data_IF_630360884777
#
_entry.id   IF_630360884777
#
_cell.length_a   1.000
_cell.length_b   1.000
_cell.length_c   1.000
_cell.angle_alpha   90.00
_cell.angle_beta   90.00
_cell.angle_gamma   90.00
#
_symmetry.space_group_name_H-M   'P 1'
#
loop_
_entity.id
_entity.type
_entity.pdbx_description
1 polymer ?
#
# COMPACT_ATOMS: atom_id res chain seq x y z
N UNK A 1 26.60 46.86 39.52
CA UNK A 1 25.09 46.51 39.50
C UNK A 1 24.90 45.66 37.93
N UNK A 2 25.59 45.61 36.86
CA UNK A 2 25.18 45.40 35.52
C UNK A 2 25.36 43.52 35.50
N UNK A 3 26.13 42.95 35.91
CA UNK A 3 26.44 41.88 35.57
C UNK A 3 25.61 40.42 36.16
N UNK A 4 24.66 40.75 37.53
CA UNK A 4 23.98 39.75 37.79
C UNK A 4 22.30 39.67 36.76
N UNK A 5 22.27 40.90 36.39
CA UNK A 5 20.77 40.92 35.50
C UNK A 5 21.06 40.02 34.42
N UNK A 6 22.44 39.98 33.82
CA UNK A 6 22.43 38.47 32.71
C UNK A 6 22.46 37.48 33.00
N UNK A 7 22.80 37.18 34.27
CA UNK A 7 22.60 35.66 34.85
C UNK A 7 21.04 35.05 34.51
N UNK A 8 20.49 35.83 35.51
CA UNK A 8 19.07 35.62 35.59
C UNK A 8 18.01 34.83 34.21
N UNK A 9 18.34 35.85 33.27
CA UNK A 9 18.02 36.24 32.18
C UNK A 9 17.99 34.40 31.25
N UNK A 10 19.21 34.17 31.37
CA UNK A 10 19.99 32.79 31.11
C UNK A 10 19.43 31.51 31.05
N UNK A 11 19.24 31.81 32.76
CA UNK A 11 18.35 30.40 33.35
C UNK A 11 17.20 30.36 32.78
N UNK A 12 16.27 31.72 33.05
CA UNK A 12 14.87 31.97 32.42
C UNK A 12 14.68 30.96 31.19
N UNK A 13 15.52 31.63 30.34
CA UNK A 13 15.25 30.93 28.50
C UNK A 13 16.07 29.23 28.43
N UNK A 14 17.16 28.74 29.31
CA UNK A 14 17.08 27.44 29.35
C UNK A 14 15.53 26.58 30.16
N UNK A 15 15.04 27.33 30.92
CA UNK A 15 14.14 26.49 31.62
C UNK A 15 12.82 26.30 30.60
N UNK A 16 12.37 27.55 29.93
CA UNK A 16 11.37 27.68 29.09
C UNK A 16 11.62 26.92 27.55
N UNK A 17 12.95 26.34 27.06
CA UNK A 17 13.56 25.63 26.20
C UNK A 17 13.12 23.79 26.65
N UNK A 18 13.85 23.63 27.99
CA UNK A 18 13.93 22.68 28.25
C UNK A 18 12.11 22.02 28.49
N UNK A 19 11.16 22.91 28.87
CA UNK A 19 9.82 22.95 28.99
C UNK A 19 8.98 22.37 27.81
N UNK A 20 9.52 23.24 26.49
CA UNK A 20 8.83 22.97 24.93
C UNK A 20 9.85 22.26 24.64
N UNK A 21 11.12 21.79 24.65
CA UNK A 21 11.42 20.13 24.09
C UNK A 21 10.54 19.24 24.70
N UNK A 22 10.50 19.21 26.11
CA UNK A 22 9.80 18.31 26.67
C UNK A 22 8.82 18.01 27.11
N UNK A 23 7.75 19.06 26.53
CA UNK A 23 6.59 18.92 25.89
C UNK A 23 6.44 18.39 24.55
N UNK A 24 7.15 18.98 23.32
CA UNK A 24 6.91 18.01 21.99
C UNK A 24 7.57 16.83 22.27
N UNK A 25 8.43 16.07 23.25
CA UNK A 25 9.14 15.11 23.86
C UNK A 25 7.72 14.09 23.93
N UNK A 26 6.91 14.79 24.57
CA UNK A 26 5.80 13.82 25.11
C UNK A 26 4.71 14.14 24.51
N UNK A 27 4.45 15.15 23.24
CA UNK A 27 3.20 15.06 22.21
C UNK A 27 3.56 13.77 21.28
N UNK A 28 5.25 13.97 21.17
CA UNK A 28 5.44 12.76 20.11
C UNK A 28 5.68 11.56 20.58
N UNK A 29 5.74 10.87 22.08
CA UNK A 29 5.30 9.76 22.22
C UNK A 29 3.82 9.83 22.82
N UNK A 30 3.30 10.06 22.40
CA UNK A 30 1.11 9.79 22.74
C UNK A 30 1.18 9.73 21.18
N UNK A 31 1.71 10.17 20.02
CA UNK A 31 1.41 9.94 18.55
C UNK A 31 2.39 8.30 18.05
N UNK A 32 3.37 7.76 19.06
CA UNK A 32 3.63 6.69 18.66
C UNK A 32 3.64 5.87 20.15
N UNK A 33 2.43 5.49 20.55
CA UNK A 33 2.27 4.92 21.54
C UNK A 33 1.45 3.56 20.75
N UNK A 34 2.17 2.21 20.88
CA UNK A 34 1.06 1.17 20.50
C UNK A 34 -0.24 0.87 21.08
N UNK A 35 -1.17 0.45 19.93
CA UNK A 35 -2.43 0.80 20.24
C UNK A 35 -2.58 0.09 21.70
N UNK A 36 -3.58 -0.01 22.43
CA UNK A 36 -4.03 -0.61 23.96
C UNK A 36 -3.78 -2.22 23.57
N UNK A 37 -3.38 -2.96 24.51
CA UNK A 37 -3.54 -4.16 24.34
C UNK A 37 -5.14 -4.99 24.18
N UNK A 38 -5.83 -4.39 24.71
CA UNK A 38 -7.25 -4.28 25.08
C UNK A 38 -7.86 -4.20 23.50
N UNK A 39 -7.22 -3.35 22.67
CA UNK A 39 -7.72 -3.21 21.39
C UNK A 39 -7.41 -4.01 20.38
N UNK A 40 -5.92 -4.63 20.59
CA UNK A 40 -5.66 -5.72 19.39
C UNK A 40 -6.71 -7.16 20.31
N UNK A 41 -6.96 -6.98 21.23
CA UNK A 41 -7.54 -8.23 21.84
C UNK A 41 -9.44 -8.35 21.15
N UNK A 42 -9.82 -6.97 21.08
CA UNK A 42 -10.73 -6.85 20.42
C UNK A 42 -10.88 -7.36 19.00
N UNK A 43 -9.77 -7.18 18.45
CA UNK A 43 -10.05 -7.50 16.88
C UNK A 43 -9.52 -9.21 17.26
N UNK A 44 -8.77 -9.47 17.62
CA UNK A 44 -8.41 -10.42 17.48
C UNK A 44 -9.78 -11.35 18.03
N UNK A 45 -10.63 -10.68 19.12
CA UNK A 45 -11.79 -11.96 18.90
C UNK A 45 -13.27 -11.18 18.57
N UNK A 46 -12.90 -10.55 17.77
CA UNK A 46 -14.02 -10.14 16.35
C UNK A 46 -13.87 -11.17 15.33
N UNK A 47 -12.49 -11.48 14.81
CA UNK A 47 -12.10 -12.69 14.20
C UNK A 47 -12.47 -13.89 14.53
N UNK A 48 -12.05 -14.23 16.25
CA UNK A 48 -12.03 -15.51 16.17
C UNK A 48 -14.00 -15.58 16.65
N UNK A 49 -14.82 -14.88 16.68
CA UNK A 49 -15.98 -15.02 16.70
C UNK A 49 -17.32 -14.91 15.91
N UNK A 50 -17.24 -14.59 14.41
CA UNK A 50 -17.86 -14.47 13.32
C UNK A 50 -18.95 -15.56 12.84
N UNK A 51 -19.82 -15.66 13.75
CA UNK A 51 -20.57 -17.05 13.09
C UNK A 51 -21.29 -16.56 11.79
N UNK A 52 -21.32 -17.52 10.72
CA UNK A 52 -21.97 -17.88 9.65
C UNK A 52 -23.55 -16.99 9.36
N UNK A 53 -23.95 -16.26 8.60
CA UNK A 53 -25.04 -15.28 8.15
C UNK A 53 -25.81 -16.20 7.92
N UNK A 54 -26.69 -16.77 8.38
CA UNK A 54 -27.86 -17.56 7.77
C UNK A 54 -28.64 -16.53 6.20
N UNK A 55 -27.92 -17.55 5.31
CA UNK A 55 -28.90 -16.57 3.58
C UNK A 55 -30.53 -16.80 3.80
N UNK A 56 -31.20 -16.03 3.70
CA UNK A 56 -32.42 -15.73 3.78
C UNK A 56 -32.47 -15.00 2.06
N UNK A 57 -33.16 -16.05 1.24
CA UNK A 57 -33.45 -15.49 0.29
C UNK A 57 -33.32 -14.50 -0.62
N UNK A 58 -32.46 -14.49 -1.49
CA UNK A 58 -31.26 -13.50 -2.67
C UNK A 58 -33.22 -12.88 -3.57
N UNK A 59 -33.75 -13.79 -3.82
CA UNK A 59 -35.40 -13.67 -5.04
C UNK A 59 -35.84 -12.21 -4.72
N UNK A 60 -36.16 -11.85 -3.25
CA UNK A 60 -36.80 -10.49 -2.67
C UNK A 60 -36.12 -9.58 -2.85
N UNK A 61 -34.97 -9.36 -2.79
CA UNK A 61 -34.47 -7.88 -2.38
C UNK A 61 -33.78 -7.71 -4.57
N UNK A 62 -33.35 -8.28 -5.26
CA UNK A 62 -33.22 -8.17 -6.78
C UNK A 62 -34.18 -7.62 -7.65
N UNK A 63 -35.97 -7.43 -7.25
CA UNK A 63 -36.70 -6.79 -7.57
C UNK A 63 -36.57 -5.63 -7.13
N UNK A 64 -36.62 -5.46 -6.11
CA UNK A 64 -36.37 -4.10 -5.52
C UNK A 64 -35.53 -2.96 -6.14
N UNK A 65 -33.86 -3.25 -6.39
CA UNK A 65 -33.28 -3.19 -6.81
C UNK A 65 -33.41 -2.78 -8.55
N UNK A 66 -33.89 -3.02 -9.00
CA UNK A 66 -34.05 -2.90 -10.37
C UNK A 66 -35.16 -1.83 -10.91
N UNK A 67 -35.96 -1.89 -9.95
CA UNK A 67 -36.75 -0.67 -9.69
C UNK A 67 -36.12 0.86 -9.67
N UNK A 68 -34.92 0.97 -9.04
CA UNK A 68 -34.15 2.10 -8.36
C UNK A 68 -33.71 2.36 -9.44
N UNK A 69 -33.35 1.95 -10.55
CA UNK A 69 -32.78 2.51 -11.95
C UNK A 69 -33.65 3.61 -13.06
N UNK A 70 -33.90 3.88 -12.85
CA UNK A 70 -34.94 4.96 -13.60
C UNK A 70 -35.31 6.34 -12.54
N UNK A 71 -34.66 6.49 -11.24
CA UNK A 71 -34.57 7.97 -10.80
C UNK A 71 -33.27 8.63 -10.39
N UNK A 72 -32.89 9.44 -10.79
CA UNK A 72 -31.88 10.58 -10.23
C UNK A 72 -32.25 10.74 -8.96
N UNK A 73 -32.21 10.05 -8.04
CA UNK A 73 -32.34 10.48 -6.51
C UNK A 73 -31.09 11.34 -6.19
N UNK A 74 -31.10 12.29 -5.51
CA UNK A 74 -29.87 12.70 -4.94
C UNK A 74 -29.59 11.95 -4.04
N UNK A 75 -28.28 11.15 -3.97
CA UNK A 75 -27.91 10.24 -3.01
C UNK A 75 -27.60 11.28 -2.05
N UNK A 76 -28.14 11.75 -0.79
CA UNK A 76 -27.40 12.47 0.40
C UNK A 76 -26.08 12.07 0.95
N UNK A 77 -25.19 12.70 0.92
CA UNK A 77 -24.15 12.36 1.55
C UNK A 77 -23.90 12.48 3.09
N UNK A 78 -23.84 11.16 3.72
CA UNK A 78 -23.92 11.19 5.42
C UNK A 78 -23.43 12.29 6.14
N UNK A 79 -24.09 13.21 6.87
CA UNK A 79 -23.60 14.40 7.50
C UNK A 79 -22.70 13.99 8.31
N UNK A 80 -21.50 14.10 8.58
CA UNK A 80 -20.59 14.00 10.15
C UNK A 80 -20.88 14.73 10.98
N UNK A 81 -20.99 13.62 11.80
CA UNK A 81 -22.00 14.22 13.49
C UNK A 81 -20.70 13.66 14.58
N UNK A 82 -19.38 12.98 14.23
CA UNK A 82 -18.70 12.21 15.33
C UNK A 82 -18.04 13.37 16.21
N UNK A 83 -18.08 13.32 17.74
CA UNK A 83 -16.97 14.44 18.30
C UNK A 83 -16.56 13.53 19.42
N UNK A 84 -15.49 13.48 19.09
CA UNK A 84 -14.26 13.18 20.39
C UNK A 84 -14.26 11.86 20.57
N UNK A 85 -13.41 11.36 18.97
CA UNK A 85 -12.58 10.29 18.98
C UNK A 85 -12.97 8.72 18.80
N UNK A 86 -14.46 8.45 18.55
CA UNK A 86 -15.11 7.24 19.50
C UNK A 86 -14.96 6.70 18.07
N UNK A 87 -14.82 5.28 18.17
CA UNK A 87 -14.17 4.27 17.06
C UNK A 87 -15.66 3.64 16.61
N UNK A 88 -16.83 3.66 17.56
CA UNK A 88 -18.27 3.13 16.70
C UNK A 88 -18.86 4.51 16.11
N UNK A 89 -18.73 5.81 16.44
CA UNK A 89 -19.31 6.91 15.53
C UNK A 89 -18.20 6.83 14.45
N UNK A 90 -17.20 6.46 14.09
CA UNK A 90 -16.36 6.68 12.63
C UNK A 90 -16.54 5.08 12.16
N UNK A 91 -16.77 4.16 12.82
CA UNK A 91 -17.65 3.19 12.02
C UNK A 91 -18.63 2.75 11.43
N UNK A 92 -19.62 3.55 11.88
CA UNK A 92 -21.20 4.00 11.45
C UNK A 92 -21.19 4.71 10.25
N UNK A 93 -20.28 6.25 10.62
CA UNK A 93 -20.45 6.96 9.35
C UNK A 93 -19.74 6.35 8.00
N UNK A 94 -18.63 5.83 8.56
CA UNK A 94 -17.89 5.01 6.92
C UNK A 94 -18.72 4.02 6.24
N UNK A 95 -19.33 3.01 7.05
CA UNK A 95 -20.12 2.20 6.82
C UNK A 95 -21.66 2.63 6.25
N UNK A 96 -22.05 3.92 6.38
CA UNK A 96 -23.15 4.71 5.58
C UNK A 96 -22.42 5.67 4.86
N UNK A 97 -21.43 6.05 4.67
CA UNK A 97 -20.86 6.62 3.74
C UNK A 97 -20.70 6.12 2.78
N UNK A 98 -19.77 5.04 2.82
CA UNK A 98 -19.80 3.62 1.65
C UNK A 98 -20.68 2.96 0.60
N UNK A 99 -22.05 2.88 1.91
CA UNK A 99 -23.19 2.23 1.68
C UNK A 99 -24.22 3.56 0.58
N UNK A 100 -24.18 4.65 1.14
CA UNK A 100 -24.99 5.46 0.46
C UNK A 100 -24.54 6.18 -0.92
N UNK A 101 -23.41 6.74 -0.73
CA UNK A 101 -22.35 7.55 -1.36
C UNK A 101 -21.53 6.35 -2.25
N UNK A 102 -20.35 6.16 -2.28
CA UNK A 102 -19.00 5.74 -2.93
C UNK A 102 -17.78 5.31 -2.44
N UNK A 103 -16.82 4.17 -2.59
CA UNK A 103 -15.66 4.22 -2.02
C UNK A 103 -14.70 5.46 -2.18
N UNK A 104 -15.02 6.04 -3.22
CA UNK A 104 -14.47 7.29 -3.62
C UNK A 104 -14.27 8.37 -2.76
N UNK A 105 -16.11 8.45 -2.49
CA UNK A 105 -16.51 9.58 -1.67
C UNK A 105 -15.69 9.37 -0.32
N UNK A 106 -16.19 8.04 0.33
CA UNK A 106 -15.26 7.77 1.80
C UNK A 106 -14.07 7.74 1.55
N UNK A 107 -13.45 7.56 0.96
CA UNK A 107 -11.53 7.83 0.44
C UNK A 107 -11.48 9.30 0.73
N UNK A 108 -12.38 10.25 -0.32
CA UNK A 108 -12.45 11.66 -0.06
C UNK A 108 -12.53 12.53 0.79
N UNK A 109 -13.62 11.96 1.94
CA UNK A 109 -13.59 12.64 3.19
C UNK A 109 -12.42 11.98 4.00
N UNK A 110 -12.50 10.79 4.13
CA UNK A 110 -11.02 10.26 5.24
C UNK A 110 -9.97 11.12 5.17
N UNK A 111 -9.39 11.43 3.37
CA UNK A 111 -8.29 12.25 3.83
C UNK A 111 -7.93 13.92 3.91
N UNK A 112 -9.24 14.08 3.95
CA UNK A 112 -9.48 15.63 4.36
C UNK A 112 -9.39 15.64 5.82
N UNK A 113 -10.32 14.87 6.31
CA UNK A 113 -10.32 14.42 7.67
C UNK A 113 -8.47 13.98 8.30
N UNK A 114 -8.06 13.42 7.55
CA UNK A 114 -6.94 12.85 8.03
C UNK A 114 -5.68 13.95 8.31
N UNK A 115 -5.60 15.45 7.57
CA UNK A 115 -5.15 16.46 8.24
C UNK A 115 -5.47 17.13 9.06
N UNK A 116 -6.74 16.94 9.51
CA UNK A 116 -7.33 17.62 10.57
C UNK A 116 -7.53 16.93 12.49
N UNK A 117 -7.62 16.09 11.87
CA UNK A 117 -7.82 15.10 13.17
C UNK A 117 -6.83 14.27 13.68
N UNK A 118 -6.85 13.95 14.39
CA UNK A 118 -5.33 12.94 15.52
C UNK A 118 -6.09 11.52 15.55
N UNK A 119 -7.31 11.55 15.62
CA UNK A 119 -7.79 10.20 15.96
C UNK A 119 -7.98 10.11 14.51
N UNK A 120 -8.38 10.24 13.99
CA UNK A 120 -8.50 9.42 12.40
C UNK A 120 -7.08 9.23 11.74
N UNK A 121 -5.75 10.37 11.59
CA UNK A 121 -4.67 9.81 11.49
C UNK A 121 -4.69 8.69 12.34
N UNK A 122 -4.42 8.27 13.47
CA UNK A 122 -3.96 7.11 14.50
C UNK A 122 -5.01 5.96 14.09
N UNK A 123 -6.53 6.21 13.66
CA UNK A 123 -7.09 5.02 13.07
C UNK A 123 -7.63 5.19 11.61
N UNK A 124 -6.64 5.42 10.46
CA UNK A 124 -6.91 5.35 9.27
C UNK A 124 -6.51 4.33 8.81
N UNK A 125 -5.60 3.04 9.01
CA UNK A 125 -5.65 1.89 8.36
C UNK A 125 -6.99 1.10 8.93
N UNK A 126 -7.06 1.06 10.39
CA UNK A 126 -8.63 0.45 10.72
C UNK A 126 -9.33 0.75 9.99
N UNK A 127 -9.98 2.24 9.78
CA UNK A 127 -11.17 2.47 9.15
C UNK A 127 -11.15 2.04 7.68
N UNK A 128 -9.78 2.33 6.96
CA UNK A 128 -10.23 1.44 6.10
C UNK A 128 -10.29 0.31 5.37
N UNK A 129 -10.61 -0.52 6.69
CA UNK A 129 -10.74 -2.02 6.39
C UNK A 129 -12.28 -1.70 6.51
N UNK A 130 -13.08 -0.91 7.31
CA UNK A 130 -14.57 -0.99 7.13
C UNK A 130 -15.05 -0.29 6.20
N UNK A 131 -14.63 0.37 5.71
CA UNK A 131 -14.61 1.20 3.52
C UNK A 131 -14.65 -0.26 3.23
N UNK A 132 -13.53 -0.75 3.03
CA UNK A 132 -13.01 -1.96 1.90
C UNK A 132 -14.23 -3.36 2.17
N UNK A 133 -14.65 -3.33 3.82
CA UNK A 133 -15.60 -4.50 3.91
C UNK A 133 -16.95 -4.23 3.56
N UNK A 134 -16.97 -2.76 3.47
CA UNK A 134 -18.46 -2.16 3.52
C UNK A 134 -18.62 -2.06 1.93
N UNK A 135 -17.91 -2.13 1.30
CA UNK A 135 -17.89 -2.05 -0.31
C UNK A 135 -18.01 -3.46 -0.86
N UNK A 136 -17.37 -4.30 -0.32
CA UNK A 136 -17.21 -5.38 -0.96
C UNK A 136 -18.60 -6.15 -0.57
N UNK A 137 -19.52 -5.62 0.46
CA UNK A 137 -20.83 -6.07 0.45
C UNK A 137 -21.84 -5.57 -0.61
N UNK A 138 -21.36 -4.37 -1.12
CA UNK A 138 -22.21 -3.58 -2.27
C UNK A 138 -22.23 -4.22 -3.71
N UNK A 139 -21.02 -5.44 -4.10
CA UNK A 139 -20.76 -5.86 -4.95
C UNK A 139 -21.13 -7.80 -4.97
N UNK A 140 -21.92 -8.06 -6.30
CA UNK A 140 -22.45 -9.24 -5.92
C UNK A 140 -20.63 -10.28 -6.09
N UNK A 141 -20.08 -9.87 -6.71
CA UNK A 141 -18.26 -10.22 -7.30
C UNK A 141 -17.33 -9.44 -6.45
N UNK A 142 -16.54 -10.53 -5.38
CA UNK A 142 -15.75 -9.78 -4.77
C UNK A 142 -14.47 -8.93 -5.66
N UNK A 143 -14.14 -9.31 -6.78
CA UNK A 143 -13.12 -8.95 -7.73
C UNK A 143 -13.29 -6.95 -7.93
N UNK A 144 -14.88 -6.85 -7.96
CA UNK A 144 -15.75 -5.58 -8.63
C UNK A 144 -15.13 -4.60 -7.30
N UNK A 145 -15.29 -5.07 -6.09
CA UNK A 145 -14.77 -4.27 -4.82
C UNK A 145 -13.17 -4.00 -4.55
N UNK A 146 -12.14 -4.99 -5.38
CA UNK A 146 -11.15 -4.90 -5.22
C UNK A 146 -10.19 -3.52 -5.97
N UNK A 147 -11.50 -3.28 -7.61
CA UNK A 147 -11.18 -2.17 -8.52
C UNK A 147 -11.54 -1.45 -8.38
N UNK A 148 -12.29 -0.83 -7.03
CA UNK A 148 -12.58 0.34 -6.29
C UNK A 148 -11.33 0.70 -5.29
N UNK A 149 -10.49 0.44 -5.16
CA UNK A 149 -9.35 0.39 -4.11
C UNK A 149 -8.60 1.25 -4.09
N UNK A 150 -8.16 1.73 -2.63
CA UNK A 150 -7.45 2.89 -2.88
C UNK A 150 -6.28 2.30 -1.52
N UNK A 151 -4.94 2.81 -1.94
CA UNK A 151 -3.89 2.20 -1.16
C UNK A 151 -3.50 3.10 0.20
N UNK A 152 -4.54 4.07 0.64
CA UNK A 152 -4.33 4.95 1.62
C UNK A 152 -4.20 4.53 2.69
N UNK A 153 -3.54 4.59 3.81
CA UNK A 153 -3.21 4.70 4.92
C UNK A 153 -3.09 3.07 4.47
N UNK A 154 -2.22 2.03 4.69
CA UNK A 154 -1.38 1.12 4.66
C UNK A 154 -2.47 -0.04 3.42
N UNK A 155 -2.51 0.44 2.71
CA UNK A 155 -3.43 -0.95 1.70
C UNK A 155 -4.74 -1.29 2.54
N UNK A 156 -5.16 -1.04 3.65
CA UNK A 156 -6.12 -1.52 4.81
C UNK A 156 -7.43 -1.77 3.93
N UNK A 157 -7.66 -0.84 3.09
CA UNK A 157 -8.74 -0.95 1.77
C UNK A 157 -9.20 -2.46 1.25
N UNK A 158 -8.10 -2.94 0.99
CA UNK A 158 -8.21 -4.44 0.56
C UNK A 158 -8.11 -5.84 1.57
N UNK A 159 -7.21 -5.61 2.78
CA UNK A 159 -7.55 -6.67 3.78
C UNK A 159 -9.26 -6.09 4.15
N UNK A 160 -9.56 -5.27 4.21
CA UNK A 160 -11.16 -4.87 4.42
C UNK A 160 -12.02 -5.53 3.20
N UNK A 161 -11.59 -5.72 2.26
CA UNK A 161 -12.14 -6.39 1.19
C UNK A 161 -12.09 -7.77 1.36
N UNK A 162 -11.07 -8.31 1.76
CA UNK A 162 -10.93 -9.86 1.54
C UNK A 162 -11.80 -10.22 3.28
N UNK A 163 -11.43 -9.56 4.13
CA UNK A 163 -12.35 -9.52 5.68
C UNK A 163 -13.61 -10.06 5.10
N UNK A 164 -14.28 -9.16 4.15
CA UNK A 164 -15.73 -9.41 3.66
C UNK A 164 -15.82 -10.05 3.02
N UNK A 165 -15.23 -10.51 2.23
CA UNK A 165 -15.08 -12.09 1.33
C UNK A 165 -14.92 -13.41 2.16
N UNK A 166 -14.54 -13.46 3.19
CA UNK A 166 -14.10 -14.21 4.28
C UNK A 166 -15.81 -14.07 5.13
N UNK A 167 -15.92 -13.01 5.51
CA UNK A 167 -17.26 -13.26 5.96
C UNK A 167 -18.39 -13.76 5.12
N UNK A 168 -18.08 -14.05 3.98
CA UNK A 168 -19.40 -14.90 3.38
C UNK A 168 -18.69 -16.56 2.70
N UNK A 169 -17.78 -16.94 2.43
CA UNK A 169 -16.97 -17.38 2.04
C UNK A 169 -16.54 -18.89 3.23
N UNK A 170 -16.41 -18.18 4.44
CA UNK A 170 -15.65 -18.81 5.73
C UNK A 170 -14.26 -18.96 5.35
N UNK A 171 -13.41 -18.26 6.29
CA UNK A 171 -11.81 -18.49 6.06
C UNK A 171 -11.31 -20.22 5.70
N UNK A 172 -11.85 -21.38 6.48
CA UNK A 172 -11.83 -22.53 5.65
C UNK A 172 -11.44 -22.58 4.42
N UNK A 173 -12.54 -21.82 3.71
CA UNK A 173 -13.02 -21.87 2.18
C UNK A 173 -12.05 -21.42 1.54
N UNK A 174 -11.14 -20.39 2.16
CA UNK A 174 -10.23 -19.48 1.11
C UNK A 174 -9.06 -19.53 0.27
N UNK A 175 -8.27 -20.98 0.59
CA UNK A 175 -8.12 -21.42 -0.42
C UNK A 175 -7.99 -22.27 -1.32
N UNK A 176 -9.49 -23.20 -1.38
CA UNK A 176 -10.30 -23.67 -2.91
C UNK A 176 -10.96 -22.54 -3.14
N UNK A 177 -11.15 -21.56 -2.65
CA UNK A 177 -11.97 -19.76 -3.75
C UNK A 177 -10.60 -19.17 -3.91
N UNK A 178 -9.39 -19.44 -4.16
CA UNK A 178 -8.88 -18.30 -4.18
C UNK A 178 -9.02 -17.68 -5.80
N UNK A 179 -8.98 -18.67 -6.60
CA UNK A 179 -9.16 -18.50 -8.22
C UNK A 179 -10.54 -17.77 -8.48
N UNK A 180 -11.72 -18.11 -7.54
CA UNK A 180 -13.01 -17.26 -7.99
C UNK A 180 -13.15 -15.79 -7.72
N UNK A 181 -12.14 -15.37 -6.60
CA UNK A 181 -12.14 -13.97 -6.41
C UNK A 181 -12.02 -13.32 -7.51
N UNK A 182 -11.27 -13.07 -8.45
CA UNK A 182 -10.19 -12.21 -9.26
C UNK A 182 -11.60 -12.81 -11.17
N UNK A 183 -12.38 -13.82 -11.13
CA UNK A 183 -12.63 -14.38 -11.74
C UNK A 183 -13.64 -13.86 -13.09
N UNK A 184 -13.87 -12.83 -12.41
CA UNK A 184 -15.18 -11.61 -12.95
C UNK A 184 -14.41 -10.42 -13.86
N UNK A 185 -13.00 -10.48 -13.51
CA UNK A 185 -12.60 -8.83 -14.16
C UNK A 185 -12.53 -9.34 -15.42
N UNK A 186 -13.40 -7.79 -16.17
CA UNK A 186 -13.17 -7.66 -17.61
C UNK A 186 -11.91 -8.18 -17.99
N UNK A 187 -11.63 -8.49 -19.26
CA UNK A 187 -9.83 -8.64 -20.04
C UNK A 187 -8.97 -9.83 -19.61
N UNK A 188 -9.71 -10.40 -18.21
CA UNK A 188 -9.14 -11.71 -17.43
C UNK A 188 -7.42 -12.11 -18.76
N UNK A 189 -8.30 -12.30 -19.42
CA UNK A 189 -7.28 -13.59 -21.09
C UNK A 189 -6.25 -12.48 -21.12
N UNK A 190 -5.90 -10.79 -21.39
CA UNK A 190 -5.18 -9.77 -21.37
C UNK A 190 -4.18 -9.96 -20.38
N UNK A 191 -4.52 -10.06 -19.22
CA UNK A 191 -3.64 -10.14 -18.02
C UNK A 191 -3.73 -8.10 -17.66
N UNK A 192 -4.86 -7.56 -18.43
CA UNK A 192 -5.31 -6.13 -17.94
C UNK A 192 -4.92 -5.96 -16.67
N UNK A 193 -4.77 -4.46 -16.64
CA UNK A 193 -4.81 -3.31 -15.21
C UNK A 193 -5.44 -4.01 -14.28
N UNK A 194 -6.88 -3.48 -14.16
CA UNK A 194 -7.77 -4.53 -13.45
C UNK A 194 -7.93 -5.80 -13.18
N UNK A 195 -7.56 -6.82 -13.74
CA UNK A 195 -7.11 -7.79 -13.30
C UNK A 195 -6.00 -8.09 -12.29
N UNK A 196 -4.96 -7.15 -12.71
CA UNK A 196 -3.56 -6.98 -12.00
C UNK A 196 -4.04 -6.87 -10.64
N UNK A 197 -4.57 -5.31 -10.89
CA UNK A 197 -5.16 -4.31 -9.21
C UNK A 197 -5.74 -5.43 -8.19
N UNK A 198 -6.96 -6.54 -9.10
CA UNK A 198 -7.71 -7.64 -8.12
C UNK A 198 -6.77 -8.33 -7.52
N UNK A 199 -6.00 -9.12 -8.26
CA UNK A 199 -4.92 -10.05 -7.72
C UNK A 199 -3.97 -9.74 -7.14
N UNK A 200 -3.71 -8.67 -7.08
CA UNK A 200 -2.28 -8.09 -6.02
C UNK A 200 -3.18 -7.51 -4.91
N UNK A 201 -4.35 -6.72 -5.05
CA UNK A 201 -5.15 -6.72 -4.05
C UNK A 201 -4.95 -7.59 -3.00
N UNK A 202 -5.55 -9.08 -3.47
CA UNK A 202 -5.76 -9.91 -3.02
C UNK A 202 -4.46 -10.60 -2.09
N UNK A 203 -3.25 -10.12 -2.40
CA UNK A 203 -1.72 -10.25 -1.99
C UNK A 203 -2.03 -9.53 -1.04
N UNK A 204 -2.34 -8.21 -0.85
CA UNK A 204 -2.40 -7.50 0.46
C UNK A 204 -3.58 -8.02 1.29
N UNK A 205 -4.67 -8.90 0.94
CA UNK A 205 -5.12 -9.17 2.10
C UNK A 205 -4.74 -10.82 2.37
N UNK A 206 -4.64 -11.65 2.00
CA UNK A 206 -3.43 -12.70 2.45
C UNK A 206 -2.39 -12.44 3.39
N UNK A 207 -2.05 -11.41 3.32
CA UNK A 207 -1.10 -10.67 3.93
C UNK A 207 -1.89 -10.78 5.68
N UNK A 208 -2.96 -9.86 5.28
CA UNK A 208 -3.55 -9.38 6.78
C UNK A 208 -4.44 -10.65 7.76
N UNK A 209 -4.87 -11.54 6.63
CA UNK A 209 -5.07 -13.00 7.88
C UNK A 209 -4.45 -13.70 7.90
N UNK A 210 -3.57 -13.80 7.32
CA UNK A 210 -1.93 -15.08 8.18
C UNK A 210 -1.10 -13.97 8.59
N UNK A 211 -1.66 -12.99 9.17
CA UNK A 211 -0.91 -11.86 10.40
C UNK A 211 0.31 -11.61 10.22
N UNK A 212 0.36 -11.32 8.82
CA UNK A 212 1.35 -10.46 8.17
C UNK A 212 2.84 -12.29 8.40
N UNK A 213 3.12 -13.44 8.09
CA UNK A 213 3.58 -14.38 8.09
C UNK A 213 3.39 -14.43 6.42
N UNK A 214 3.98 -13.72 6.19
CA UNK A 214 4.90 -13.57 4.64
C UNK A 214 5.06 -15.54 3.90
N UNK A 215 5.36 -15.75 4.71
CA UNK A 215 5.39 -17.35 4.15
C UNK A 215 4.25 -18.05 3.76
N UNK A 216 3.61 -18.18 4.83
CA UNK A 216 2.17 -18.73 4.56
C UNK A 216 1.34 -17.72 3.26
N UNK A 217 1.63 -16.67 3.33
CA UNK A 217 1.08 -15.73 2.57
C UNK A 217 1.23 -16.30 1.29
N UNK A 218 2.00 -16.74 1.18
CA UNK A 218 2.93 -17.01 -0.30
C UNK A 218 2.23 -18.22 -0.90
N UNK A 219 2.11 -19.56 0.70
CA UNK A 219 1.29 -20.17 0.21
C UNK A 219 -0.18 -20.26 -0.13
N UNK A 220 -0.64 -19.39 -0.22
CA UNK A 220 -2.19 -18.95 -0.33
C UNK A 220 -2.21 -18.52 -1.51
N UNK A 221 -1.05 -17.42 -2.45
CA UNK A 221 -1.04 -17.18 -3.28
C UNK A 221 -1.13 -18.34 -4.42
N UNK A 222 0.20 -19.62 -3.64
CA UNK A 222 0.07 -20.66 -4.46
C UNK A 222 -0.86 -21.66 -5.11
N UNK A 223 -2.43 -21.04 -4.23
CA UNK A 223 -3.56 -21.67 -4.85
C UNK A 223 -3.79 -20.68 -6.08
N UNK A 224 -3.53 -20.21 -6.47
CA UNK A 224 -3.86 -19.38 -7.56
C UNK A 224 -3.40 -20.41 -8.63
N UNK A 225 -4.04 -21.04 -9.79
CA UNK A 225 -4.07 -21.89 -11.07
C UNK A 225 -2.95 -21.20 -11.87
N UNK A 226 -2.74 -20.28 -12.42
CA UNK A 226 -2.14 -19.37 -12.96
C UNK A 226 -1.04 -18.79 -12.54
N UNK A 227 0.38 -19.10 -13.26
CA UNK A 227 2.04 -18.46 -12.78
C UNK A 227 1.61 -16.95 -12.97
N UNK A 228 0.97 -16.32 -13.48
CA UNK A 228 0.70 -14.61 -13.23
C UNK A 228 -0.03 -14.87 -12.07
N UNK A 229 -0.91 -14.57 -11.83
CA UNK A 229 -1.49 -15.04 -10.70
C UNK A 229 -1.02 -15.33 -9.51
N UNK A 230 -0.21 -16.29 -9.84
CA UNK A 230 0.92 -16.15 -8.32
C UNK A 230 2.26 -15.77 -8.36
N UNK A 231 2.45 -14.76 -9.14
CA UNK A 231 3.16 -13.64 -9.31
C UNK A 231 2.81 -12.14 -8.55
N UNK A 232 1.37 -11.93 -9.52
CA UNK A 232 0.76 -10.84 -9.04
C UNK A 232 0.51 -10.46 -7.38
N UNK A 233 -0.37 -11.99 -6.81
CA UNK A 233 -0.83 -12.08 -5.68
C UNK A 233 0.82 -11.95 -4.71
N UNK A 234 1.42 -12.17 -4.96
CA UNK A 234 2.88 -12.66 -4.38
C UNK A 234 2.88 -11.02 -4.08
N UNK A 235 3.72 -10.47 -5.37
CA UNK A 235 3.66 -8.52 -4.99
C UNK A 235 3.29 -8.02 -4.60
N UNK A 236 1.55 -8.20 -4.06
CA UNK A 236 0.89 -7.38 -2.82
C UNK A 236 1.71 -7.56 -1.52
N UNK A 237 1.73 -9.03 -1.35
CA UNK A 237 2.12 -9.81 -0.17
C UNK A 237 3.33 -8.97 0.06
N UNK A 238 4.34 -8.90 -0.73
CA UNK A 238 6.00 -8.57 -0.75
C UNK A 238 5.48 -6.91 -0.38
N UNK A 239 4.79 -6.19 -1.08
CA UNK A 239 4.59 -4.55 -0.56
C UNK A 239 4.06 -4.90 0.72
N UNK A 240 2.87 -5.01 0.90
CA UNK A 240 2.57 -5.39 2.34
C UNK A 240 3.49 -5.54 3.76
N UNK A 241 4.68 -6.77 3.16
CA UNK A 241 5.95 -6.53 3.90
C UNK A 241 6.60 -5.53 4.52
N UNK A 242 6.98 -4.91 3.10
CA UNK A 242 7.71 -3.44 3.23
C UNK A 242 7.24 -2.56 3.65
N UNK A 243 5.85 -2.38 3.54
CA UNK A 243 4.89 -0.84 3.99
C UNK A 243 5.21 -0.97 5.44
N UNK A 244 5.50 -2.46 6.44
CA UNK A 244 4.91 -2.49 7.81
C UNK A 244 6.17 -1.09 8.50
N UNK A 245 5.48 -0.66 9.40
CA UNK A 245 6.26 0.88 10.15
C UNK A 245 6.50 0.26 11.32
N UNK A 246 6.58 -0.69 11.98
CA UNK A 246 6.87 -1.24 13.01
C UNK A 246 6.33 -0.49 14.37
N UNK A 247 4.62 -0.06 14.35
CA UNK A 247 3.99 0.32 15.14
C UNK A 247 2.65 -0.42 14.80
N UNK A 248 1.88 0.07 13.92
CA UNK A 248 0.79 -0.64 13.78
C UNK A 248 0.38 -1.65 13.00
N UNK A 249 1.66 -1.83 11.97
CA UNK A 249 2.03 -2.64 11.37
C UNK A 249 3.65 -3.50 11.39
N UNK A 250 3.00 -4.77 11.91
CA UNK A 250 5.02 -4.89 12.27
C UNK A 250 4.89 -6.85 11.65
N UNK A 251 6.04 -6.64 11.32
CA UNK A 251 6.68 -7.97 10.34
C UNK A 251 7.81 -7.97 10.81
N UNK A 252 8.04 -9.59 10.81
CA UNK A 252 9.15 -10.29 11.52
C UNK A 252 10.14 -10.44 9.89
N UNK A 253 9.41 -10.23 8.79
CA UNK A 253 10.27 -10.52 7.54
C UNK A 253 10.98 -9.37 7.11
N UNK A 254 11.60 -7.97 7.76
CA UNK A 254 12.19 -7.21 7.61
C UNK A 254 13.41 -6.91 8.99
N UNK A 255 14.56 -6.88 8.58
CA UNK A 255 15.35 -6.61 9.25
C UNK A 255 16.53 -5.66 8.84
N UNK A 256 16.66 -5.08 9.49
CA UNK A 256 17.39 -3.31 9.35
C UNK A 256 19.27 -3.75 9.40
N UNK A 257 19.60 -4.51 9.73
CA UNK A 257 21.02 -5.22 10.06
C UNK A 257 21.20 -6.21 8.66
N UNK A 258 19.85 -6.78 8.13
CA UNK A 258 20.19 -7.78 6.49
C UNK A 258 19.13 -7.05 5.60
N UNK A 259 19.08 -5.82 5.01
CA UNK A 259 18.46 -5.17 3.86
C UNK A 259 17.82 -5.82 3.07
N UNK A 260 18.38 -7.25 2.53
CA UNK A 260 17.89 -7.97 1.81
C UNK A 260 17.33 -8.92 1.98
N UNK A 261 16.84 -8.93 3.10
CA UNK A 261 16.10 -10.12 3.52
C UNK A 261 14.41 -9.33 3.60
N UNK A 262 13.75 -9.78 2.93
CA UNK A 262 13.36 -11.45 3.28
C UNK A 262 13.82 -12.10 1.64
N UNK A 263 14.23 -11.35 0.35
CA UNK A 263 14.21 -11.60 -0.84
C UNK A 263 15.82 -12.38 -1.05
N UNK A 264 16.35 -12.51 -0.55
CA UNK A 264 17.63 -13.43 -0.35
C UNK A 264 17.28 -15.12 0.45
N UNK A 265 16.05 -15.27 1.04
CA UNK A 265 15.37 -16.53 1.54
C UNK A 265 14.75 -16.32 0.99
N UNK A 266 13.74 -15.73 -0.19
CA UNK A 266 12.46 -16.05 -0.83
C UNK A 266 12.85 -17.70 -1.48
N UNK A 267 11.69 -17.97 -1.99
CA UNK A 267 11.26 -18.95 -2.93
C UNK A 267 11.69 -18.48 -3.77
N UNK A 268 12.78 -18.89 -5.08
CA UNK A 268 13.11 -18.58 -6.30
C UNK A 268 12.54 -18.08 -7.34
N UNK A 269 11.33 -18.72 -7.55
CA UNK A 269 10.29 -18.13 -8.43
C UNK A 269 9.68 -16.84 -7.90
N UNK A 270 9.87 -16.06 -6.75
CA UNK A 270 8.93 -15.31 -6.06
C UNK A 270 10.40 -14.42 -6.02
N UNK A 271 11.69 -14.45 -6.45
CA UNK A 271 13.06 -13.14 -5.65
C UNK A 271 12.54 -12.33 -6.63
N UNK A 272 12.49 -12.41 -7.78
CA UNK A 272 12.01 -11.30 -9.02
C UNK A 272 11.14 -10.21 -8.29
N UNK A 273 9.86 -10.44 -7.77
CA UNK A 273 9.04 -9.95 -7.27
C UNK A 273 9.31 -9.43 -6.26
N UNK A 274 9.86 -9.64 -5.41
CA UNK A 274 10.30 -9.59 -3.92
C UNK A 274 11.46 -8.34 -4.19
N UNK A 275 12.27 -8.59 -5.21
CA UNK A 275 13.42 -7.57 -5.25
C UNK A 275 13.01 -6.45 -5.66
N UNK A 276 11.87 -6.82 -6.90
CA UNK A 276 11.31 -5.80 -7.57
C UNK A 276 10.24 -4.45 -6.69
N UNK A 277 10.62 -4.20 -5.32
CA UNK A 277 10.41 -3.42 -4.07
C UNK A 277 11.04 -3.40 -3.58
N UNK A 278 12.22 -3.94 -2.81
CA UNK A 278 12.73 -4.08 -1.30
C UNK A 278 13.45 -3.08 -1.52
N UNK A 279 14.34 -3.01 -2.39
CA UNK A 279 15.00 -1.16 -2.17
C UNK A 279 14.57 -0.57 -1.52
N UNK A 280 12.82 0.00 -1.12
CA UNK A 280 12.01 0.52 -0.57
C UNK A 280 12.35 0.47 0.35
N UNK A 281 12.68 -0.15 1.55
CA UNK A 281 13.10 -0.88 2.58
C UNK A 281 14.92 -0.40 2.99
N UNK A 282 15.28 -1.17 1.85
CA UNK A 282 16.42 -0.91 1.80
C UNK A 282 17.30 0.84 2.22
N UNK A 283 15.80 1.25 1.62
CA UNK A 283 16.40 2.76 1.52
C UNK A 283 15.65 3.53 2.86
N UNK A 284 14.72 3.01 3.41
CA UNK A 284 14.18 3.34 4.06
C UNK A 284 15.61 2.78 5.73
N UNK A 285 15.73 2.22 5.65
CA UNK A 285 16.77 1.47 6.51
C UNK A 285 18.12 2.56 6.90
N UNK A 286 18.59 2.84 5.38
CA UNK A 286 20.15 3.63 5.39
C UNK A 286 19.52 5.21 4.74
N UNK A 287 18.64 5.38 5.58
CA UNK A 287 18.86 6.79 5.40
C UNK A 287 18.75 7.51 4.13
N UNK A 288 17.82 6.82 2.74
CA UNK A 288 18.13 7.30 1.21
C UNK A 288 19.17 7.49 0.74
N UNK A 289 20.18 6.40 1.09
CA UNK A 289 21.58 6.38 0.42
C UNK A 289 21.45 5.44 -0.41
N UNK A 290 21.10 5.96 -2.16
CA UNK A 290 21.45 5.40 -2.95
C UNK A 290 22.72 4.83 -3.53
N UNK A 291 22.99 5.49 -2.82
CA UNK A 291 24.58 4.69 -3.85
C UNK A 291 25.15 3.29 -2.75
N UNK A 292 24.62 3.47 -1.42
CA UNK A 292 24.67 2.59 -0.41
C UNK A 292 23.73 1.49 -0.95
N UNK A 293 22.49 1.69 -1.67
CA UNK A 293 21.43 0.64 -2.16
C UNK A 293 22.04 0.07 -3.01
N UNK A 294 22.70 1.05 -3.98
CA UNK A 294 23.40 -0.09 -5.38
C UNK A 294 24.15 -0.96 -5.06
N UNK A 295 25.49 -0.49 -4.46
CA UNK A 295 26.32 -1.49 -3.51
C UNK A 295 25.80 -2.78 -2.90
N UNK A 296 24.29 -2.71 -2.03
CA UNK A 296 23.89 -3.77 -2.02
C UNK A 296 23.18 -4.85 -2.81
N UNK A 297 22.58 -3.75 -4.14
CA UNK A 297 21.90 -4.64 -5.13
C UNK A 297 23.20 -5.59 -6.00
N UNK A 298 24.40 -5.00 -6.15
CA UNK A 298 25.57 -5.37 -6.34
C UNK A 298 25.67 -6.97 -6.27
N UNK A 299 25.58 -6.92 -4.58
CA UNK A 299 25.54 -8.58 -3.86
C UNK A 299 24.52 -9.14 -4.26
N UNK A 300 23.50 -8.91 -4.99
CA UNK A 300 22.28 -9.77 -4.87
C UNK A 300 23.16 -10.74 -5.90
N UNK A 301 22.30 -12.04 -5.81
CA UNK A 301 22.17 -13.05 -7.07
C UNK A 301 22.02 -12.73 -8.35
N UNK A 302 23.03 -13.32 -9.50
CA UNK A 302 23.43 -12.45 -10.64
C UNK A 302 21.86 -12.79 -11.42
N UNK A 303 21.12 -13.34 -11.01
CA UNK A 303 19.61 -13.49 -11.59
C UNK A 303 18.99 -12.55 -11.52
N UNK A 304 18.86 -12.29 -10.56
CA UNK A 304 17.63 -10.86 -9.37
C UNK A 304 18.87 -9.61 -9.63
N UNK A 305 19.80 -9.14 -9.67
CA UNK A 305 20.52 -8.42 -9.52
C UNK A 305 20.21 -6.68 -10.19
N UNK A 306 19.61 -7.31 -11.70
CA UNK A 306 18.92 -6.71 -12.76
C UNK A 306 17.61 -5.86 -11.80
N UNK A 307 16.46 -6.72 -11.63
CA UNK A 307 15.12 -6.10 -10.96
C UNK A 307 15.34 -5.30 -9.27
N UNK A 308 17.06 -5.91 -8.56
CA UNK A 308 17.20 -5.02 -7.66
C UNK A 308 17.51 -3.48 -8.30
N UNK A 309 17.93 -3.28 -9.02
CA UNK A 309 18.20 -2.01 -9.66
C UNK A 309 17.11 -1.30 -10.52
N UNK A 310 16.22 -2.24 -10.95
CA UNK A 310 14.92 -1.63 -11.50
C UNK A 310 14.29 -1.08 -10.46
N UNK A 311 14.26 -1.97 -9.16
CA UNK A 311 13.45 -1.70 -8.09
C UNK A 311 13.99 0.20 -7.61
N UNK A 312 15.04 0.07 -7.64
CA UNK A 312 15.64 1.47 -7.16
C UNK A 312 15.38 2.17 -8.12
N UNK A 313 14.95 2.43 -9.33
CA UNK A 313 14.91 3.46 -10.25
C UNK A 313 13.33 3.57 -10.19
N UNK A 314 12.13 2.89 -9.55
CA UNK A 314 11.02 2.82 -9.09
C UNK A 314 11.51 3.69 -7.79
N UNK A 315 12.22 3.25 -7.11
CA UNK A 315 11.87 4.08 -6.03
C UNK A 315 12.89 5.81 -5.81
N UNK A 316 13.52 6.24 -7.46
CA UNK A 316 14.02 7.40 -7.22
C UNK A 316 13.05 8.33 -8.10
N UNK A 317 12.00 7.29 -9.00
CA UNK A 317 11.03 8.12 -9.48
C UNK A 317 10.31 8.31 -8.63
N UNK A 318 9.82 7.36 -7.62
CA UNK A 318 8.33 7.93 -6.79
C UNK A 318 8.66 8.70 -5.58
N UNK A 319 10.01 8.43 -5.11
CA UNK A 319 10.53 9.19 -3.94
C UNK A 319 10.73 10.88 -4.53
N UNK A 320 10.84 10.74 -5.66
CA UNK A 320 11.36 12.66 -6.46
C UNK A 320 9.95 13.11 -6.53
N UNK A 321 8.68 12.57 -6.97
CA UNK A 321 7.45 12.09 -7.31
C UNK A 321 7.43 12.61 -8.57
N UNK A 322 8.29 11.50 -9.68
CA UNK A 322 8.96 11.25 -11.02
C UNK A 322 9.18 13.14 -11.30
N UNK A 323 9.88 13.32 -10.66
CA UNK A 323 10.89 14.53 -11.10
C UNK A 323 11.86 14.53 -12.02
N UNK A 324 11.81 14.98 -12.73
CA UNK A 324 13.23 14.41 -14.22
C UNK A 324 14.47 14.64 -14.00
N UNK A 325 14.94 15.81 -13.52
CA UNK A 325 16.61 15.88 -12.57
C UNK A 325 16.57 15.18 -11.62
N UNK A 326 16.00 15.21 -10.84
CA UNK A 326 16.25 14.85 -9.55
C UNK A 326 16.26 13.31 -10.01
N UNK A 327 15.55 12.46 -10.37
CA UNK A 327 15.29 11.21 -10.91
C UNK A 327 16.59 10.83 -11.63
N UNK A 328 17.09 11.69 -12.68
CA UNK A 328 18.44 11.46 -13.47
C UNK A 328 19.89 11.15 -12.55
N UNK A 329 19.81 12.92 -11.62
CA UNK A 329 20.41 12.66 -10.59
C UNK A 329 20.80 11.14 -10.13
N UNK A 330 19.59 10.64 -9.27
CA UNK A 330 19.64 9.53 -8.21
C UNK A 330 20.15 8.59 -9.56
N UNK A 331 20.03 7.86 -10.86
CA UNK A 331 20.13 7.27 -11.59
C UNK A 331 21.79 7.14 -11.90
N UNK A 332 21.90 8.17 -11.91
CA UNK A 332 23.42 8.40 -12.19
C UNK A 332 24.33 8.30 -11.29
N UNK A 333 24.09 8.33 -10.13
CA UNK A 333 24.83 7.52 -8.81
C UNK A 333 25.27 6.10 -9.32
N UNK A 334 25.16 5.61 -9.79
CA UNK A 334 24.93 3.66 -10.77
C UNK A 334 26.45 3.98 -11.26
N UNK A 335 27.70 3.00 -10.56
CA UNK A 335 29.03 3.26 -10.62
C UNK A 335 29.42 2.65 -12.33
N UNK A 336 28.29 1.57 -12.80
CA UNK A 336 28.28 1.06 -13.96
C UNK A 336 27.67 0.82 -14.32
N UNK A 337 27.69 0.51 -16.09
CA UNK A 337 26.25 0.98 -17.23
C UNK A 337 24.86 -0.40 -16.88
N UNK A 338 25.15 -1.58 -15.98
CA UNK A 338 24.13 -2.50 -15.90
C UNK A 338 23.59 -1.57 -14.36
N UNK A 339 23.91 -1.42 -13.74
CA UNK A 339 23.10 -0.49 -12.64
C UNK A 339 22.18 0.53 -13.22
N UNK A 340 22.80 1.30 -14.17
CA UNK A 340 22.55 2.69 -14.41
C UNK A 340 21.71 2.73 -15.14
N UNK A 341 21.54 1.61 -16.34
CA UNK A 341 20.80 1.01 -17.18
C UNK A 341 19.40 0.58 -16.77
N UNK A 342 19.59 -0.28 -15.64
CA UNK A 342 18.08 -1.06 -14.97
C UNK A 342 17.27 0.12 -13.74
N UNK A 343 18.49 1.20 -13.60
CA UNK A 343 17.59 2.41 -12.69
C UNK A 343 16.84 3.06 -13.42
N UNK A 344 17.56 2.98 -14.72
CA UNK A 344 16.83 3.85 -15.48
C UNK A 344 15.25 3.15 -16.24
N UNK A 345 15.47 1.71 -16.34
CA UNK A 345 14.74 0.95 -16.81
C UNK A 345 13.07 1.06 -15.79
N UNK A 346 13.53 1.10 -14.59
CA UNK A 346 13.20 0.97 -13.36
C UNK A 346 12.39 2.63 -13.43
N UNK A 347 12.90 3.61 -13.42
CA UNK A 347 12.03 4.93 -13.13
C UNK A 347 10.83 4.98 -14.80
N UNK A 348 11.89 4.82 -15.69
CA UNK A 348 10.97 4.97 -16.44
C UNK A 348 9.44 4.66 -17.09
N UNK A 349 9.16 2.93 -16.18
CA UNK A 349 8.16 2.74 -15.92
C UNK A 349 7.29 3.41 -15.06
N UNK A 350 8.04 3.65 -14.09
CA UNK A 350 7.43 4.65 -12.71
C UNK A 350 7.08 5.68 -13.39
N UNK A 351 7.32 6.48 -14.28
CA UNK A 351 6.76 7.63 -14.73
C UNK A 351 6.09 7.64 -15.39
N UNK A 352 5.69 6.83 -16.71
CA UNK A 352 4.45 6.14 -17.11
C UNK A 352 3.34 6.14 -16.16
N UNK A 353 3.26 4.96 -15.20
CA UNK A 353 2.40 4.38 -14.01
C UNK A 353 1.99 6.00 -13.14
N UNK A 354 2.83 6.65 -12.96
CA UNK A 354 2.40 7.89 -12.25
C UNK A 354 1.59 9.06 -13.03
N UNK A 355 2.28 9.22 -13.81
CA UNK A 355 1.25 10.51 -14.86
C UNK A 355 0.40 9.68 -16.32
N UNK A 356 0.07 8.38 -15.93
CA UNK A 356 -0.62 7.62 -17.23
C UNK A 356 -0.50 8.34 -18.98
N UNK A 357 1.28 8.59 -19.32
CA UNK A 357 1.65 8.99 -19.94
C UNK A 357 3.27 8.89 -20.43
N UNK A 358 3.56 8.80 -21.83
CA UNK A 358 4.80 8.87 -21.94
C UNK A 358 5.25 10.55 -22.10
N UNK A 359 4.88 11.38 -22.26
CA UNK A 359 5.14 12.66 -22.59
C UNK A 359 6.49 13.24 -21.51
N UNK A 360 5.93 12.58 -20.30
CA UNK A 360 7.03 13.00 -19.13
C UNK A 360 8.15 11.67 -19.19
N UNK A 361 7.94 10.66 -19.15
CA UNK A 361 8.36 9.56 -19.72
C UNK A 361 9.73 9.55 -20.72
N UNK A 362 9.68 10.16 -21.45
CA UNK A 362 10.41 10.66 -22.69
C UNK A 362 10.61 11.81 -22.28
N UNK A 363 10.59 13.03 -21.70
CA UNK A 363 11.54 14.11 -21.01
C UNK A 363 12.58 13.55 -20.22
N UNK A 364 11.93 12.54 -19.45
CA UNK A 364 13.23 12.08 -18.79
C UNK A 364 13.78 10.94 -19.36
N UNK A 365 13.84 10.20 -20.32
CA UNK A 365 14.62 9.78 -21.21
C UNK A 365 15.82 10.67 -22.11
N UNK A 366 14.75 11.98 -22.66
CA UNK A 366 15.99 12.82 -23.35
C UNK A 366 16.54 13.62 -22.21
N UNK A 367 16.93 13.18 -20.97
CA UNK A 367 17.57 14.16 -20.38
C UNK A 367 19.17 13.30 -20.09
N UNK A 368 18.89 12.26 -20.62
CA UNK A 368 20.73 11.55 -20.57
C UNK A 368 21.36 11.44 -22.19
N UNK A 369 22.88 12.18 -21.56
CA UNK A 369 23.48 12.17 -22.56
C UNK A 369 24.17 11.21 -23.63
N UNK A 370 24.47 10.07 -23.00
CA UNK A 370 24.63 8.86 -22.93
C UNK A 370 23.44 8.14 -24.18
N UNK A 371 23.80 8.12 -25.17
CA UNK A 371 22.58 7.41 -26.75
C UNK A 371 22.51 6.17 -26.29
N UNK A 372 23.32 5.15 -25.17
CA UNK A 372 22.49 3.78 -25.62
C UNK A 372 21.96 3.69 -24.16
N UNK A 373 22.29 4.49 -23.16
CA UNK A 373 21.15 4.61 -22.26
C UNK A 373 19.82 5.22 -22.68
N UNK A 374 19.67 6.69 -23.13
CA UNK A 374 18.63 7.23 -23.70
C UNK A 374 17.76 6.42 -24.69
N UNK A 375 18.29 5.63 -25.46
CA UNK A 375 17.63 4.69 -26.54
C UNK A 375 17.13 3.29 -25.74
N UNK A 376 17.91 2.75 -24.82
CA UNK A 376 17.24 1.97 -24.21
C UNK A 376 16.25 2.27 -22.79
N UNK A 377 16.21 3.55 -22.22
CA UNK A 377 15.30 4.61 -21.76
C UNK A 377 13.69 5.00 -23.02
N UNK A 378 14.32 4.96 -23.60
CA UNK A 378 13.16 5.25 -24.58
C UNK A 378 12.60 3.94 -25.22
N UNK A 379 13.32 2.64 -25.55
CA UNK A 379 12.75 1.64 -26.45
C UNK A 379 11.94 1.26 -25.03
N UNK A 380 12.27 1.10 -23.92
CA UNK A 380 11.72 0.77 -22.84
C UNK A 380 10.34 1.30 -22.26
N UNK A 381 10.07 2.58 -22.31
CA UNK A 381 9.10 3.22 -22.21
C UNK A 381 7.74 2.81 -23.19
N UNK A 382 8.78 3.08 -24.41
CA UNK A 382 7.39 2.87 -25.62
C UNK A 382 6.75 1.41 -25.41
N UNK A 383 7.61 0.26 -24.89
CA UNK A 383 7.32 -1.08 -24.76
C UNK A 383 5.94 -1.02 -23.58
N UNK A 384 6.43 -0.56 -22.81
CA UNK A 384 5.68 -0.27 -21.71
C UNK A 384 4.69 0.35 -21.74
N UNK A 385 4.87 1.29 -22.34
CA UNK A 385 2.96 2.45 -22.19
C UNK A 385 1.98 1.22 -23.32
N UNK A 386 2.56 0.76 -24.08
CA UNK A 386 1.84 0.25 -25.34
C UNK A 386 0.96 -0.91 -24.40
N UNK A 387 1.05 -1.45 -22.99
CA UNK A 387 0.47 -1.97 -22.47
C UNK A 387 -0.57 -1.41 -22.00
N UNK A 388 -1.10 -0.44 -21.90
CA UNK A 388 -1.93 0.48 -21.15
C UNK A 388 -2.70 1.08 -22.51
#
# INVERSE_FOLDING_TARGET
MRTKLFLLLAIAGIGVIAFAVLREWRSSRLENSPPPEAFLNQIRNEFDNSAPVETSTTAAISQKVLDTKTGTQSVSTPKFNCSGGSWDCYETYYVAMTKSASTKEAFGDLRARYSEDGYVRAMCHPLTHVIGRTASERFENPGDAYLEGDPFCWSGYYHGVLEGVIGRIGLKNLAERMDTICVNIKDREGYGFDYYNCVHGLGHGVMAITQNELWESLDYCDKLTGPWEQLSCASGAYMENIIADGKMHITKFLNPSEPLYPCNTSPDKYKNTCYLMQTSYMLKVNGRDFKKTFEWCSGVEEAHRRTCYESLGRDASGGTTSNVGQTHDLCMLGTDAEQRAHCVIGAVKDFISYFHSDAQAKAFCNSFEDEDLKQTCLTTGEGYYAQF
#
